data_IF_640210684200
#
_entry.id   IF_640210684200
#
_cell.length_a   1.000
_cell.length_b   1.000
_cell.length_c   1.000
_cell.angle_alpha   90.00
_cell.angle_beta   90.00
_cell.angle_gamma   90.00
#
_symmetry.space_group_name_H-M   'P 1'
#
loop_
_entity.id
_entity.type
_entity.pdbx_description
1 polymer ?
#
# COMPACT_ATOMS: atom_id res chain seq x y z
N UNK A 1 11.01 -11.94 23.84
CA UNK A 1 10.64 -12.77 23.81
C UNK A 1 12.07 -13.93 24.21
N UNK A 2 13.40 -13.63 23.84
CA UNK A 2 14.22 -14.62 23.56
C UNK A 2 15.31 -13.98 24.84
N UNK A 3 15.24 -13.00 25.75
CA UNK A 3 15.83 -12.19 26.66
C UNK A 3 15.12 -12.63 27.62
N UNK A 4 13.93 -13.47 27.91
CA UNK A 4 12.94 -13.34 29.20
C UNK A 4 13.36 -15.09 29.30
N UNK A 5 13.35 -15.79 28.12
CA UNK A 5 13.98 -16.91 27.72
C UNK A 5 14.75 -17.62 28.58
N UNK A 6 16.17 -16.95 28.38
CA UNK A 6 17.31 -17.09 28.95
C UNK A 6 17.47 -16.39 30.42
N UNK A 7 16.42 -16.36 31.38
CA UNK A 7 16.55 -15.84 32.75
C UNK A 7 15.75 -17.29 33.14
N UNK A 8 15.34 -17.80 32.54
CA UNK A 8 14.34 -18.95 32.90
C UNK A 8 14.69 -20.39 33.31
N UNK A 9 16.17 -20.16 32.32
CA UNK A 9 16.86 -21.33 32.11
C UNK A 9 18.09 -21.68 33.40
N UNK A 10 18.18 -20.75 34.02
CA UNK A 10 19.31 -20.40 35.13
C UNK A 10 18.52 -20.67 36.41
N UNK A 11 18.11 -22.13 36.90
CA UNK A 11 17.81 -22.65 37.77
C UNK A 11 19.07 -23.77 38.64
N UNK A 12 20.07 -23.12 39.29
CA UNK A 12 21.06 -23.58 40.29
C UNK A 12 22.08 -22.67 40.91
N UNK A 13 21.87 -21.99 41.82
CA UNK A 13 22.78 -21.28 42.45
C UNK A 13 22.59 -19.85 42.72
N UNK A 14 23.29 -19.38 43.88
CA UNK A 14 23.07 -17.79 44.24
C UNK A 14 23.73 -16.53 43.34
N UNK A 15 23.52 -17.14 41.94
CA UNK A 15 24.28 -16.42 41.28
C UNK A 15 23.38 -15.42 40.63
N UNK A 16 22.00 -15.72 40.73
CA UNK A 16 20.92 -15.48 39.81
C UNK A 16 20.24 -13.80 40.06
N UNK A 17 20.06 -13.85 41.90
CA UNK A 17 19.50 -12.60 42.34
C UNK A 17 20.41 -11.55 41.66
N UNK A 18 21.79 -11.70 42.00
CA UNK A 18 22.78 -10.40 41.49
C UNK A 18 22.60 -10.38 39.80
N UNK A 19 22.61 -11.20 39.16
CA UNK A 19 22.51 -11.14 38.01
C UNK A 19 21.50 -10.68 37.10
N UNK A 20 20.03 -11.20 38.17
CA UNK A 20 19.13 -10.41 37.29
C UNK A 20 19.35 -9.13 37.91
N UNK A 21 19.24 -8.15 38.72
CA UNK A 21 19.15 -7.04 39.86
C UNK A 21 20.44 -6.55 38.69
N UNK A 22 21.65 -7.00 38.12
CA UNK A 22 22.38 -6.13 37.23
C UNK A 22 21.65 -5.91 35.79
N UNK A 23 20.97 -7.01 35.51
CA UNK A 23 20.58 -6.92 34.03
C UNK A 23 18.75 -6.15 34.23
N UNK A 24 18.19 -5.78 35.44
CA UNK A 24 16.68 -5.04 35.40
C UNK A 24 17.03 -3.73 35.16
N UNK A 25 17.88 -3.15 34.69
CA UNK A 25 18.20 -1.69 34.87
C UNK A 25 18.06 -1.19 32.95
N UNK A 26 18.66 -2.20 32.52
CA UNK A 26 18.93 -2.52 31.05
C UNK A 26 17.42 -3.06 30.33
N UNK A 27 16.39 -4.04 30.95
CA UNK A 27 15.71 -4.43 30.43
C UNK A 27 14.23 -3.08 29.21
N UNK A 28 14.08 -2.06 30.23
CA UNK A 28 13.25 -1.08 29.03
C UNK A 28 14.17 -0.57 28.21
N UNK A 29 15.52 -0.19 28.23
CA UNK A 29 16.16 0.02 27.21
C UNK A 29 16.09 -0.83 25.73
N UNK A 30 16.32 -2.13 26.19
CA UNK A 30 16.15 -3.11 25.36
C UNK A 30 14.79 -3.61 24.60
N UNK A 31 13.59 -3.27 25.57
CA UNK A 31 12.56 -3.10 25.07
C UNK A 31 12.42 -2.23 23.58
N UNK A 32 12.56 -0.72 24.17
CA UNK A 32 13.00 0.37 23.79
C UNK A 32 13.64 0.34 22.30
N UNK A 33 14.21 -0.92 21.89
CA UNK A 33 15.45 -0.67 20.76
C UNK A 33 14.84 -1.63 20.05
N UNK A 34 14.03 -2.54 20.65
CA UNK A 34 13.37 -4.00 20.07
C UNK A 34 11.72 -2.88 19.54
N UNK A 35 11.11 -2.10 19.74
CA UNK A 35 10.13 -1.65 19.58
C UNK A 35 10.59 -0.43 18.20
N UNK A 36 11.55 0.36 18.59
CA UNK A 36 12.58 1.08 17.77
C UNK A 36 13.02 0.30 16.28
N UNK A 37 13.41 -1.09 16.22
CA UNK A 37 13.82 -1.59 15.27
C UNK A 37 12.56 -2.40 14.23
N UNK A 38 11.27 -2.52 15.22
CA UNK A 38 9.95 -3.62 14.48
C UNK A 38 9.68 -2.29 13.80
N UNK A 39 9.45 -0.47 14.56
CA UNK A 39 8.88 0.64 14.03
C UNK A 39 9.03 0.73 12.85
N UNK A 40 11.16 0.72 12.47
CA UNK A 40 11.56 0.87 11.53
C UNK A 40 11.60 -0.16 10.27
N UNK A 41 11.37 -1.57 10.66
CA UNK A 41 11.23 -2.31 9.62
C UNK A 41 9.69 -2.27 9.50
N UNK A 42 8.90 -1.50 10.09
CA UNK A 42 7.65 -1.90 9.75
C UNK A 42 7.53 -0.51 8.88
N UNK A 43 8.28 0.69 8.97
CA UNK A 43 8.16 2.05 7.78
C UNK A 43 9.12 1.65 6.66
N UNK A 44 9.61 0.04 6.65
CA UNK A 44 10.14 0.20 5.71
C UNK A 44 9.69 -0.72 4.24
N UNK A 45 8.70 -0.88 4.63
CA UNK A 45 7.39 -1.89 4.05
C UNK A 45 6.13 -1.30 4.18
N UNK A 46 5.83 -0.23 4.58
CA UNK A 46 4.92 0.04 4.47
C UNK A 46 4.63 1.77 4.47
N UNK A 47 3.89 2.37 4.22
CA UNK A 47 3.24 4.07 4.03
C UNK A 47 3.02 4.66 5.61
N UNK A 48 4.10 5.62 5.61
CA UNK A 48 3.35 6.40 7.16
C UNK A 48 2.09 6.58 7.71
N UNK A 49 1.05 6.98 6.31
CA UNK A 49 -0.10 8.15 5.68
C UNK A 49 -0.79 7.78 6.24
N UNK A 50 -1.03 6.46 5.37
CA UNK A 50 -2.27 4.95 4.91
C UNK A 50 -2.09 3.64 5.79
N UNK A 51 -0.83 3.73 6.13
CA UNK A 51 -0.33 2.24 6.46
C UNK A 51 -0.38 0.80 5.16
N UNK A 52 -0.62 1.28 4.15
CA UNK A 52 -0.57 0.25 2.69
C UNK A 52 0.75 -0.19 2.57
N UNK A 53 0.97 -0.95 1.56
CA UNK A 53 2.35 -1.25 1.28
C UNK A 53 2.73 -0.21 0.72
N UNK A 54 4.17 -0.06 0.50
CA UNK A 54 4.93 1.01 -0.15
C UNK A 54 5.75 0.33 -1.23
N UNK A 55 6.16 1.40 -2.13
CA UNK A 55 7.20 1.25 -2.88
C UNK A 55 8.07 0.31 -2.81
N UNK A 56 8.95 0.18 -1.70
CA UNK A 56 9.87 -0.84 -1.68
C UNK A 56 9.14 -2.65 -1.42
N UNK A 57 8.16 -2.91 -0.65
CA UNK A 57 7.11 -3.79 -0.90
C UNK A 57 6.86 -4.02 -2.31
N UNK A 58 6.49 -3.31 -3.34
CA UNK A 58 5.64 -3.44 -4.29
C UNK A 58 7.48 -4.08 -5.24
N UNK A 59 8.68 -3.66 -4.94
CA UNK A 59 10.48 -4.04 -5.21
C UNK A 59 10.34 -5.52 -5.03
N UNK A 60 9.90 -5.71 -3.71
CA UNK A 60 10.60 -7.01 -3.05
C UNK A 60 9.08 -8.11 -3.58
N UNK A 61 8.37 -7.82 -3.75
CA UNK A 61 6.95 -8.77 -4.46
C UNK A 61 7.57 -8.92 -5.62
N UNK A 62 8.18 -8.00 -6.83
CA UNK A 62 8.14 -8.19 -8.16
C UNK A 62 9.78 -9.10 -8.17
N UNK A 63 11.14 -8.92 -7.15
CA UNK A 63 12.02 -10.09 -7.20
C UNK A 63 11.87 -10.85 -6.57
N UNK A 64 10.50 -11.20 -5.49
CA UNK A 64 10.39 -12.55 -5.61
C UNK A 64 9.41 -13.29 -6.01
N UNK A 65 8.39 -12.60 -6.41
CA UNK A 65 7.06 -13.33 -7.11
C UNK A 65 8.06 -14.59 -7.92
N UNK A 66 6.91 -15.65 -7.99
CA UNK A 66 6.82 -16.59 -9.02
C UNK A 66 5.67 -16.77 -9.94
N UNK A 67 5.91 -16.02 -11.20
CA UNK A 67 5.13 -16.39 -11.88
C UNK A 67 4.33 -17.36 -12.54
N UNK A 68 5.49 -18.35 -11.90
CA UNK A 68 5.16 -20.31 -12.67
C UNK A 68 4.10 -20.62 -11.68
N UNK A 69 3.68 -19.97 -10.30
CA UNK A 69 3.04 -20.53 -9.64
C UNK A 69 1.48 -19.34 -9.36
N UNK A 70 1.87 -18.27 -9.66
CA UNK A 70 0.51 -17.96 -10.26
C UNK A 70 -0.74 -18.17 -11.11
N UNK A 71 -1.62 -18.25 -11.06
CA UNK A 71 -2.37 -18.91 -11.87
C UNK A 71 -3.49 -17.72 -12.57
N UNK A 72 -3.54 -16.82 -12.18
CA UNK A 72 -3.58 -15.47 -12.69
C UNK A 72 -3.33 -14.19 -11.74
N UNK A 73 -3.34 -12.71 -12.51
CA UNK A 73 -3.17 -11.82 -11.78
C UNK A 73 -3.57 -11.05 -12.41
N UNK A 74 -4.61 -9.84 -11.80
CA UNK A 74 -5.04 -8.85 -11.55
C UNK A 74 -4.58 -7.54 -11.04
N UNK A 75 -3.92 -6.83 -11.85
CA UNK A 75 -3.59 -5.04 -11.59
C UNK A 75 -4.16 -4.31 -11.98
N UNK A 76 -4.37 -3.23 -10.99
CA UNK A 76 -5.21 -2.09 -11.38
C UNK A 76 -4.05 -0.56 -10.64
N UNK A 77 -3.88 0.28 -11.75
CA UNK A 77 -3.11 1.18 -11.09
C UNK A 77 -3.72 2.79 -11.10
N UNK A 78 -4.11 3.46 -10.27
CA UNK A 78 -4.82 4.26 -9.85
C UNK A 78 -4.33 5.37 -9.46
N UNK A 79 -4.22 7.16 -9.95
CA UNK A 79 -4.06 8.22 -9.57
C UNK A 79 -4.84 9.46 -9.00
N UNK A 80 -4.98 10.14 -7.87
CA UNK A 80 -5.53 11.31 -7.82
C UNK A 80 -5.36 12.56 -8.76
N UNK A 81 -6.01 12.94 -9.50
CA UNK A 81 -6.17 14.19 -10.23
C UNK A 81 -6.17 15.08 -9.47
N UNK A 82 -4.75 15.83 -9.74
CA UNK A 82 -5.00 17.46 -9.26
C UNK A 82 -4.72 17.42 -7.91
N UNK A 83 -4.08 16.55 -6.89
CA UNK A 83 -4.16 16.90 -5.47
C UNK A 83 -2.85 17.81 -5.12
N UNK A 84 -2.20 18.48 -6.23
CA UNK A 84 -1.66 19.37 -5.29
C UNK A 84 -2.84 21.34 -5.84
N UNK A 85 -3.85 21.14 -6.63
CA UNK A 85 -4.44 21.96 -6.80
C UNK A 85 -5.49 21.82 -5.29
N UNK A 86 -5.86 21.04 -5.27
CA UNK A 86 -6.72 20.53 -3.83
C UNK A 86 -6.29 21.18 -2.91
N UNK A 87 -4.74 20.42 -2.38
CA UNK A 87 -3.85 20.70 -1.24
C UNK A 87 -3.58 22.83 -0.86
N UNK A 88 -3.69 23.17 -2.27
CA UNK A 88 -3.39 24.75 -2.49
C UNK A 88 -5.03 25.43 -1.81
N UNK A 89 -6.14 24.42 -2.37
CA UNK A 89 -7.02 25.52 -1.89
C UNK A 89 -7.81 25.14 -0.65
N UNK A 90 -7.65 23.67 -0.07
CA UNK A 90 -8.30 23.20 0.72
C UNK A 90 -7.26 22.87 2.55
N UNK A 91 -5.98 22.96 1.43
CA UNK A 91 -5.02 22.63 2.86
C UNK A 91 -4.38 21.61 2.76
N UNK A 92 -3.07 20.86 3.55
CA UNK A 92 -3.08 19.46 3.59
C UNK A 92 -3.37 18.40 4.03
N UNK A 93 -3.70 19.05 5.45
CA UNK A 93 -4.93 17.83 6.03
C UNK A 93 -5.42 17.39 5.41
N UNK A 94 -6.14 17.88 4.55
CA UNK A 94 -7.51 17.44 3.64
C UNK A 94 -7.41 16.93 2.64
N UNK A 95 -5.82 17.39 1.94
CA UNK A 95 -5.11 16.27 1.21
C UNK A 95 -4.70 14.55 1.49
N UNK A 96 -4.51 14.82 2.79
CA UNK A 96 -3.74 13.78 3.61
C UNK A 96 -5.22 12.98 3.84
N UNK A 97 -6.28 13.06 4.24
CA UNK A 97 -7.70 13.01 4.50
C UNK A 97 -8.02 12.27 3.10
N UNK A 98 -7.97 12.65 2.11
CA UNK A 98 -8.29 12.55 0.52
C UNK A 98 -7.22 10.93 0.61
N UNK A 99 -5.86 10.98 0.49
CA UNK A 99 -5.27 10.11 0.42
C UNK A 99 -6.08 8.95 1.38
N UNK A 100 -5.94 8.98 2.60
CA UNK A 100 -6.24 8.28 3.46
C UNK A 100 -7.75 7.36 3.14
N UNK A 101 -8.60 8.13 2.75
CA UNK A 101 -9.52 7.36 2.70
C UNK A 101 -9.74 6.81 0.98
N UNK A 102 -8.94 7.23 0.15
CA UNK A 102 -8.69 6.22 -1.24
C UNK A 102 -8.09 4.67 -0.64
N UNK A 103 -7.80 5.19 0.08
CA UNK A 103 -6.26 3.89 0.59
C UNK A 103 -7.71 2.85 1.31
N UNK A 104 -8.25 2.95 2.26
CA UNK A 104 -9.20 2.72 3.39
C UNK A 104 -10.22 1.94 2.10
N UNK A 105 -11.02 2.33 1.09
CA UNK A 105 -11.50 1.89 0.14
C UNK A 105 -10.75 1.23 -0.56
N UNK A 106 -9.56 1.07 -0.84
CA UNK A 106 -8.93 0.05 -1.74
C UNK A 106 -8.57 -1.34 -0.92
N UNK A 107 -8.66 -1.21 0.42
CA UNK A 107 -8.61 -2.28 1.49
C UNK A 107 -9.78 -2.58 1.47
N UNK A 108 -10.69 -1.94 1.07
CA UNK A 108 -11.94 -2.76 1.88
C UNK A 108 -12.47 -3.66 0.53
N UNK A 109 -12.60 -2.90 -0.62
CA UNK A 109 -12.85 -4.01 -1.85
C UNK A 109 -11.76 -4.80 -2.44
N UNK A 110 -10.20 -4.33 -2.41
CA UNK A 110 -9.54 -5.48 -2.66
C UNK A 110 -8.51 -6.30 -1.14
N UNK A 111 -9.17 -6.64 -0.44
CA UNK A 111 -9.26 -7.09 1.01
C UNK A 111 -8.39 -8.52 0.40
N UNK A 112 -8.38 -9.56 -0.48
CA UNK A 112 -7.91 -10.32 -0.93
C UNK A 112 -6.34 -10.46 -1.64
N UNK A 113 -6.25 -8.99 -2.15
CA UNK A 113 -5.01 -8.34 -3.08
C UNK A 113 -4.28 -7.64 -1.76
N UNK A 114 -3.09 -7.31 -2.59
CA UNK A 114 -2.43 -6.50 -1.87
C UNK A 114 -2.13 -4.89 -2.26
N UNK A 115 -2.49 -4.03 -1.79
CA UNK A 115 -2.73 -2.35 -2.41
C UNK A 115 -1.30 -1.90 -1.37
N UNK A 116 -0.59 -1.07 -2.61
CA UNK A 116 0.18 -0.44 -2.43
C UNK A 116 -0.07 1.21 -2.55
N UNK A 117 0.38 2.19 -1.95
CA UNK A 117 0.91 3.53 -2.00
C UNK A 117 1.98 3.68 -2.76
N UNK A 118 2.23 4.03 -4.10
CA UNK A 118 3.69 3.94 -4.89
C UNK A 118 4.49 5.30 -4.37
N UNK A 119 3.77 6.33 -4.37
CA UNK A 119 4.05 7.84 -4.34
C UNK A 119 2.58 8.67 -3.54
N UNK A 120 2.93 9.78 -3.58
CA UNK A 120 2.00 10.62 -2.95
C UNK A 120 0.62 10.58 -3.19
N UNK A 121 0.32 10.65 -4.63
CA UNK A 121 -0.83 10.65 -5.31
C UNK A 121 -0.86 9.04 -5.83
N UNK A 122 -0.37 8.07 -6.17
CA UNK A 122 -0.57 6.73 -6.71
C UNK A 122 -0.71 5.37 -6.08
N UNK A 123 -1.20 4.49 -6.60
CA UNK A 123 -1.90 3.24 -5.80
C UNK A 123 -1.66 2.05 -7.03
N UNK A 124 -1.15 1.26 -6.45
CA UNK A 124 -0.75 0.04 -7.17
C UNK A 124 -1.95 -1.32 -6.71
N UNK A 125 -2.86 -2.22 -7.08
CA UNK A 125 -3.54 -3.24 -6.48
C UNK A 125 -3.42 -4.16 -6.80
N UNK A 126 -2.45 -5.33 -6.39
CA UNK A 126 -2.69 -6.80 -6.87
C UNK A 126 -3.17 -7.77 -6.54
N UNK A 127 -3.97 -8.45 -7.21
CA UNK A 127 -4.74 -9.18 -6.75
C UNK A 127 -4.52 -10.94 -7.15
N UNK A 128 -3.96 -11.99 -7.02
CA UNK A 128 -3.63 -13.17 -6.96
C UNK A 128 -4.72 -14.44 -6.94
N UNK A 129 -4.38 -15.05 -8.31
CA UNK A 129 -5.78 -16.11 -8.52
C UNK A 129 -7.26 -15.70 -8.72
N UNK A 130 -7.35 -14.67 -8.98
CA UNK A 130 -8.53 -14.21 -8.72
C UNK A 130 -9.39 -14.52 -10.75
N UNK A 131 -10.54 -14.08 -10.43
CA UNK A 131 -11.27 -14.34 -11.76
C UNK A 131 -11.35 -13.15 -12.58
N UNK A 132 -11.10 -12.86 -13.96
CA UNK A 132 -11.41 -11.42 -14.83
C UNK A 132 -13.24 -11.08 -14.10
N UNK A 133 -14.05 -11.70 -14.13
CA UNK A 133 -15.36 -11.08 -13.43
C UNK A 133 -15.08 -11.08 -11.99
N UNK A 134 -14.34 -11.60 -10.95
CA UNK A 134 -14.32 -10.69 -10.02
C UNK A 134 -13.88 -9.75 -9.34
N UNK A 135 -12.62 -9.87 -10.48
CA UNK A 135 -11.44 -8.71 -9.89
C UNK A 135 -12.27 -7.32 -11.05
N UNK A 136 -12.64 -7.39 -12.51
CA UNK A 136 -13.67 -6.45 -12.82
C UNK A 136 -15.08 -5.72 -11.34
N UNK A 137 -15.40 -6.69 -10.98
CA UNK A 137 -16.81 -6.58 -10.31
C UNK A 137 -16.22 -5.71 -8.89
N UNK A 138 -14.65 -5.63 -8.97
CA UNK A 138 -14.34 -5.04 -7.08
C UNK A 138 -14.10 -4.07 -7.88
N UNK A 139 -13.05 -4.05 -8.36
CA UNK A 139 -12.70 -2.36 -9.19
C UNK A 139 -13.90 -1.53 -9.68
N UNK A 140 -15.11 -2.01 -10.05
CA UNK A 140 -16.69 -1.55 -10.37
C UNK A 140 -17.41 -1.22 -8.67
N UNK A 141 -16.94 -1.82 -8.17
CA UNK A 141 -17.40 -1.46 -6.49
C UNK A 141 -17.09 -0.22 -6.12
N UNK A 142 -15.43 -0.64 -5.69
CA UNK A 142 -14.30 0.51 -5.33
C UNK A 142 -14.47 1.62 -6.56
N UNK A 143 -14.79 2.08 -7.50
CA UNK A 143 -14.83 3.50 -8.44
C UNK A 143 -15.93 3.73 -8.05
N UNK A 144 -16.89 3.10 -8.05
CA UNK A 144 -18.44 4.24 -7.34
C UNK A 144 -18.13 4.43 -6.60
N UNK A 145 -17.46 4.12 -5.36
CA UNK A 145 -17.13 4.36 -3.85
C UNK A 145 -16.21 5.44 -3.97
N UNK A 146 -14.93 5.70 -4.60
CA UNK A 146 -13.74 6.99 -4.78
C UNK A 146 -14.72 7.74 -5.17
N UNK A 147 -15.46 7.45 -6.79
CA UNK A 147 -16.22 9.16 -7.49
C UNK A 147 -16.82 9.71 -6.55
N UNK A 148 -17.45 9.24 -5.07
CA UNK A 148 -18.25 9.97 -4.33
C UNK A 148 -17.41 10.22 -3.36
N UNK A 149 -16.01 10.35 -3.04
CA UNK A 149 -15.38 10.71 -2.54
C UNK A 149 -14.33 11.75 -2.75
N UNK A 150 -13.81 11.23 -4.33
CA UNK A 150 -13.39 12.23 -4.75
C UNK A 150 -13.65 13.18 -6.06
N UNK A 151 -14.95 13.14 -5.99
CA UNK A 151 -15.11 14.29 -6.99
C UNK A 151 -15.17 14.30 -8.53
N UNK A 152 -14.96 12.39 -8.51
CA UNK A 152 -14.39 12.33 -9.73
C UNK A 152 -13.18 12.28 -10.19
N UNK A 153 -12.32 12.58 -8.95
CA UNK A 153 -10.54 13.29 -9.51
C UNK A 153 -9.91 12.13 -9.36
N UNK A 154 -10.45 10.66 -9.97
CA UNK A 154 -9.33 9.61 -9.75
C UNK A 154 -9.25 9.11 -11.06
N UNK A 155 -8.02 8.73 -11.66
CA UNK A 155 -7.69 8.42 -12.98
C UNK A 155 -7.37 6.80 -12.65
N UNK A 156 -7.82 5.43 -13.75
CA UNK A 156 -7.70 4.31 -13.07
C UNK A 156 -6.96 3.74 -14.89
N UNK A 157 -6.17 2.55 -14.44
CA UNK A 157 -6.48 1.63 -15.75
C UNK A 157 -5.59 0.25 -15.05
N UNK A 158 -6.48 -0.81 -15.95
CA UNK A 158 -6.42 -1.91 -15.13
C UNK A 158 -6.00 -3.43 -15.65
N UNK A 159 -5.90 -4.26 -15.66
CA UNK A 159 -5.69 -5.53 -16.58
C UNK A 159 -5.32 -6.81 -15.90
N UNK A 160 -5.44 -7.79 -16.54
CA UNK A 160 -5.93 -9.04 -15.81
C UNK A 160 -5.29 -10.19 -16.41
N UNK A 161 -4.29 -11.13 -16.37
CA UNK A 161 -3.65 -12.37 -16.90
C UNK A 161 -3.84 -13.15 -16.38
N UNK A 162 -3.77 -14.17 -17.23
CA UNK A 162 -4.11 -15.95 -16.87
C UNK A 162 -2.96 -16.85 -17.44
N UNK A 163 -2.09 -17.84 -16.96
CA UNK A 163 -0.99 -18.65 -17.58
C UNK A 163 0.05 -17.45 -18.07
N UNK A 164 1.21 -18.09 -17.98
CA UNK A 164 2.47 -17.67 -18.42
C UNK A 164 2.59 -15.67 -18.19
N UNK A 165 2.24 -15.58 -16.46
CA UNK A 165 2.27 -13.66 -16.09
C UNK A 165 3.42 -13.28 -16.30
N UNK A 166 3.61 -11.95 -16.72
CA UNK A 166 4.58 -10.90 -16.54
C UNK A 166 4.44 -10.51 -15.49
N UNK A 167 5.07 -10.13 -14.87
CA UNK A 167 3.92 -9.15 -13.49
C UNK A 167 4.60 -7.78 -13.42
N UNK A 168 5.77 -7.87 -14.35
CA UNK A 168 6.40 -6.20 -14.38
C UNK A 168 5.76 -5.93 -15.76
N UNK A 169 5.42 -6.81 -16.80
CA UNK A 169 4.99 -6.45 -18.01
C UNK A 169 3.82 -5.44 -17.68
N UNK A 170 2.89 -6.51 -17.20
CA UNK A 170 1.28 -6.19 -16.47
C UNK A 170 1.03 -5.37 -15.51
N UNK A 171 2.04 -4.71 -14.58
CA UNK A 171 2.32 -3.41 -14.05
C UNK A 171 2.23 -2.19 -14.54
N UNK A 172 3.56 -2.79 -15.73
CA UNK A 172 3.69 -1.28 -16.78
C UNK A 172 2.43 -1.06 -17.63
N UNK A 173 1.91 -1.85 -17.80
CA UNK A 173 0.96 -1.59 -19.10
C UNK A 173 -0.41 -0.83 -18.13
N UNK A 174 -0.89 -1.23 -16.84
CA UNK A 174 -1.75 -0.81 -16.06
C UNK A 174 -1.48 0.67 -15.50
N UNK A 175 -0.03 1.30 -15.67
CA UNK A 175 0.65 2.55 -15.12
C UNK A 175 0.20 3.61 -16.58
N UNK A 176 0.55 2.65 -17.85
CA UNK A 176 0.31 3.58 -18.99
C UNK A 176 -1.38 3.90 -19.26
N UNK A 177 -2.16 2.62 -18.88
CA UNK A 177 -3.40 2.77 -19.27
C UNK A 177 -4.33 4.15 -18.39
N UNK A 178 -3.76 4.39 -17.00
CA UNK A 178 -4.04 5.06 -16.10
C UNK A 178 -3.60 6.20 -16.19
N UNK A 179 -2.37 6.53 -17.47
CA UNK A 179 -1.71 8.35 -17.68
C UNK A 179 -2.12 8.24 -18.61
N UNK A 180 -2.84 7.64 -19.69
CA UNK A 180 -3.63 7.80 -20.87
C UNK A 180 -5.31 8.17 -20.38
N UNK A 181 -5.71 7.44 -19.44
CA UNK A 181 -6.97 8.03 -18.90
C UNK A 181 -6.89 9.24 -18.48
N UNK A 182 -6.01 9.49 -17.37
CA UNK A 182 -5.56 10.94 -16.92
C UNK A 182 -5.21 12.15 -17.72
N UNK A 183 -4.48 11.55 -19.01
CA UNK A 183 -4.31 12.60 -20.06
C UNK A 183 -5.84 13.27 -20.79
N UNK A 184 -6.54 12.48 -20.77
CA UNK A 184 -7.98 12.26 -21.45
C UNK A 184 -8.82 13.11 -20.57
N UNK A 185 -8.68 13.02 -19.32
CA UNK A 185 -9.39 13.88 -18.18
C UNK A 185 -9.15 15.10 -18.24
N UNK A 186 -7.99 15.66 -17.97
CA UNK A 186 -6.99 16.98 -18.30
C UNK A 186 -7.78 17.83 -19.43
N UNK A 187 -7.63 16.77 -20.45
CA UNK A 187 -8.11 17.32 -21.75
C UNK A 187 -9.86 18.19 -21.66
N UNK A 188 -10.24 17.25 -21.22
CA UNK A 188 -11.80 17.32 -21.35
C UNK A 188 -11.87 18.27 -20.53
N UNK A 189 -11.25 18.65 -19.22
CA UNK A 189 -11.13 20.27 -18.37
C UNK A 189 -10.98 21.03 -19.11
N UNK A 190 -10.25 21.28 -19.42
CA UNK A 190 -9.53 22.76 -20.60
C UNK A 190 -10.46 23.11 -21.56
N UNK A 191 -10.99 21.90 -22.28
CA UNK A 191 -12.27 22.68 -23.38
C UNK A 191 -13.30 23.28 -22.78
N UNK A 192 -13.86 22.49 -21.33
CA UNK A 192 -15.09 22.88 -20.65
C UNK A 192 -15.07 24.49 -19.85
N UNK A 193 -13.82 24.87 -19.72
CA UNK A 193 -14.02 26.24 -19.46
C UNK A 193 -13.16 27.10 -20.88
N UNK A 194 -13.29 27.02 -21.82
CA UNK A 194 -13.60 27.74 -22.60
C UNK A 194 -14.73 27.77 -23.80
N UNK A 195 -15.28 27.42 -23.18
CA UNK A 195 -17.46 27.62 -23.54
C UNK A 195 -18.27 28.31 -22.17
N UNK A 196 -17.51 28.78 -21.36
CA UNK A 196 -18.35 29.45 -20.16
C UNK A 196 -17.80 30.88 -20.42
#
# INVERSE_FOLDING_TARGET
TTAILAVAGVHRGGCTLDLMRALLPYIPQAIALQKMQKQQEYLSYHDDLTGLLNRNSLVDYLDNVKSSELKSLGALSIDINGLKNFNKEFGRDYGDEVITRIGEVLQEYFHSGEVYRLTGDQYLVLVENTTYENFTKQIYAAHTKLDNISLGLVSMGYDWEKLDIDVEKLVNNVEVMMREEKNKSYKNLKKGHHQA
#
